data_IF_972995090330
#
_entry.id   IF_972995090330
#
_cell.length_a   1.000
_cell.length_b   1.000
_cell.length_c   1.000
_cell.angle_alpha   90.00
_cell.angle_beta   90.00
_cell.angle_gamma   90.00
#
_symmetry.space_group_name_H-M   'P 1'
#
loop_
_entity.id
_entity.type
_entity.pdbx_description
1 polymer ?
#
# COMPACT_ATOMS: atom_id res chain seq x y z
N UNK A 1 -7.17 34.69 -15.58
CA UNK A 1 -8.07 33.53 -15.42
C UNK A 1 -7.95 33.03 -16.20
N UNK A 2 -6.95 31.72 -16.03
CA UNK A 2 -6.49 30.70 -16.75
C UNK A 2 -8.20 30.17 -17.08
N UNK A 3 -8.43 30.10 -18.79
CA UNK A 3 -8.66 29.04 -19.16
C UNK A 3 -8.42 27.82 -19.05
N UNK A 4 -9.02 26.36 -18.46
CA UNK A 4 -7.91 24.98 -18.66
C UNK A 4 -8.53 24.97 -19.72
N UNK A 5 -7.70 24.60 -21.15
CA UNK A 5 -7.71 23.88 -22.07
C UNK A 5 -8.68 22.63 -22.02
N UNK A 6 -9.67 22.35 -22.35
CA UNK A 6 -10.17 20.78 -22.28
C UNK A 6 -9.78 20.31 -23.74
N UNK A 7 -9.25 19.26 -23.56
CA UNK A 7 -8.82 18.49 -24.78
C UNK A 7 -9.95 17.33 -25.40
N UNK A 8 -11.10 17.93 -26.24
CA UNK A 8 -12.36 17.18 -26.63
C UNK A 8 -11.35 16.03 -27.59
N UNK A 9 -11.26 14.67 -27.23
CA UNK A 9 -11.23 13.69 -27.97
C UNK A 9 -13.04 12.67 -28.73
N UNK A 10 -13.49 13.36 -29.44
CA UNK A 10 -14.34 13.51 -30.27
C UNK A 10 -14.70 11.84 -30.59
N UNK A 11 -14.90 11.12 -30.03
CA UNK A 11 -15.23 10.04 -30.46
C UNK A 11 -16.93 9.67 -30.63
N UNK A 12 -17.16 10.22 -32.06
CA UNK A 12 -19.07 10.62 -32.60
C UNK A 12 -19.15 9.87 -33.43
N UNK A 13 -20.15 9.18 -33.22
CA UNK A 13 -21.33 8.75 -34.13
C UNK A 13 -22.76 8.55 -33.24
N UNK A 14 -23.49 9.60 -34.49
CA UNK A 14 -25.06 10.58 -34.31
C UNK A 14 -25.97 9.50 -33.21
N UNK A 15 -26.05 10.31 -32.03
CA UNK A 15 -27.08 9.49 -31.22
C UNK A 15 -26.89 8.71 -30.03
N UNK A 16 -25.63 8.89 -29.47
CA UNK A 16 -25.65 8.28 -28.08
C UNK A 16 -24.31 9.76 -27.38
N UNK A 17 -24.85 10.40 -26.28
CA UNK A 17 -23.48 10.80 -25.16
C UNK A 17 -22.39 10.75 -25.14
N UNK A 18 -21.91 11.89 -25.86
CA UNK A 18 -20.81 11.70 -25.75
C UNK A 18 -19.98 11.51 -24.88
N UNK A 19 -19.02 10.59 -24.12
CA UNK A 19 -18.53 10.43 -22.83
C UNK A 19 -17.37 11.85 -22.44
N UNK A 20 -17.32 13.25 -21.85
CA UNK A 20 -15.87 13.54 -21.69
C UNK A 20 -15.06 12.92 -20.96
N UNK A 21 -13.42 13.17 -21.29
CA UNK A 21 -12.86 12.64 -20.51
C UNK A 21 -12.85 13.53 -18.89
N UNK A 22 -12.89 12.09 -17.95
CA UNK A 22 -12.69 12.82 -16.34
C UNK A 22 -11.82 14.13 -16.17
N UNK A 23 -12.08 15.11 -16.00
CA UNK A 23 -11.57 16.32 -15.35
C UNK A 23 -9.74 15.82 -14.97
N UNK A 24 -8.88 16.67 -15.08
CA UNK A 24 -7.85 16.51 -14.47
C UNK A 24 -6.79 14.94 -14.55
N UNK A 25 -7.59 14.06 -16.10
CA UNK A 25 -6.41 12.94 -16.51
C UNK A 25 -5.87 13.63 -17.90
N UNK A 26 -4.83 13.77 -17.40
CA UNK A 26 -4.21 14.22 -19.01
C UNK A 26 -3.76 13.27 -19.49
N UNK A 27 -3.42 11.57 -19.67
CA UNK A 27 -3.07 11.12 -19.85
C UNK A 27 -4.17 9.58 -20.36
N UNK A 28 -4.28 10.18 -21.87
CA UNK A 28 -5.11 9.20 -22.69
C UNK A 28 -4.41 7.73 -22.96
N UNK A 29 -4.95 6.57 -23.10
CA UNK A 29 -4.32 5.41 -23.53
C UNK A 29 -5.35 5.03 -24.22
N UNK A 30 -5.22 4.43 -25.53
CA UNK A 30 -6.34 4.38 -26.76
C UNK A 30 -5.37 2.57 -26.96
N UNK A 31 -6.10 1.19 -26.96
CA UNK A 31 -5.57 0.51 -27.19
C UNK A 31 -6.64 -0.57 -27.73
N UNK A 32 -6.34 -0.86 -29.38
CA UNK A 32 -7.19 -2.08 -29.89
C UNK A 32 -6.52 -3.89 -29.54
N UNK A 33 -8.08 -4.35 -29.42
CA UNK A 33 -7.79 -5.55 -28.77
C UNK A 33 -7.54 -6.85 -29.76
N UNK A 34 -6.47 -7.04 -29.72
CA UNK A 34 -6.13 -8.14 -30.78
C UNK A 34 -7.79 -9.22 -31.07
N UNK A 35 -8.23 -9.01 -32.58
CA UNK A 35 -9.56 -9.85 -33.43
C UNK A 35 -10.42 -9.47 -32.37
N UNK A 36 -10.44 -7.94 -32.14
CA UNK A 36 -11.52 -7.63 -31.55
C UNK A 36 -12.23 -6.27 -31.97
N UNK A 37 -13.71 -6.42 -32.14
CA UNK A 37 -14.61 -5.48 -32.67
C UNK A 37 -14.50 -4.54 -31.67
N UNK A 38 -14.10 -4.26 -30.71
CA UNK A 38 -13.64 -3.13 -29.80
C UNK A 38 -12.76 -2.35 -29.48
N UNK A 39 -12.61 -1.17 -29.55
CA UNK A 39 -11.17 -0.24 -28.49
C UNK A 39 -11.37 0.39 -27.58
N UNK A 40 -10.41 -0.07 -26.80
CA UNK A 40 -10.61 0.04 -25.18
C UNK A 40 -10.04 1.69 -25.14
N UNK A 41 -10.44 2.64 -24.49
CA UNK A 41 -9.92 3.82 -23.49
C UNK A 41 -9.40 3.88 -22.35
N UNK A 42 -8.56 4.11 -21.99
CA UNK A 42 -8.07 3.98 -20.46
C UNK A 42 -7.63 5.69 -20.22
N UNK A 43 -8.25 6.43 -18.86
CA UNK A 43 -7.67 7.39 -18.54
C UNK A 43 -6.97 7.70 -17.48
N UNK A 44 -5.83 8.34 -17.24
CA UNK A 44 -5.05 8.10 -16.46
C UNK A 44 -4.63 9.46 -15.52
N UNK A 45 -4.15 9.52 -14.48
CA UNK A 45 -3.50 10.96 -13.72
C UNK A 45 -2.15 10.93 -14.05
N UNK A 46 -1.67 12.36 -14.53
CA UNK A 46 -0.25 12.12 -15.09
C UNK A 46 0.85 11.77 -14.06
N UNK A 47 1.99 10.68 -13.93
CA UNK A 47 2.76 10.63 -13.06
C UNK A 47 2.52 9.09 -12.60
N UNK A 48 1.11 8.23 -12.99
CA UNK A 48 0.91 6.97 -12.19
C UNK A 48 0.38 7.04 -10.86
N UNK A 49 0.35 8.45 -9.74
CA UNK A 49 0.63 8.32 -8.69
C UNK A 49 -1.09 8.28 -8.39
N UNK A 50 -1.47 7.07 -7.76
CA UNK A 50 -2.94 6.63 -6.66
C UNK A 50 -4.16 7.43 -7.40
N UNK A 51 -4.57 7.95 -8.51
CA UNK A 51 -5.82 8.31 -8.74
C UNK A 51 -6.58 7.21 -9.52
N UNK A 52 -7.88 7.60 -9.24
CA UNK A 52 -8.77 6.60 -9.68
C UNK A 52 -8.20 6.25 -11.59
N UNK A 53 -7.88 5.23 -11.78
CA UNK A 53 -8.12 4.79 -13.09
C UNK A 53 -9.75 4.60 -13.68
N UNK A 54 -9.97 4.97 -15.32
CA UNK A 54 -11.32 5.30 -15.78
C UNK A 54 -10.96 4.28 -16.92
N UNK A 55 -11.97 3.74 -17.18
CA UNK A 55 -11.75 2.37 -18.49
C UNK A 55 -13.12 2.55 -18.88
N UNK A 56 -13.47 2.40 -20.63
CA UNK A 56 -14.57 2.31 -20.93
C UNK A 56 -14.18 2.34 -22.45
N UNK A 57 -14.89 1.21 -23.22
CA UNK A 57 -14.88 0.65 -24.90
C UNK A 57 -15.98 1.43 -25.78
N UNK A 58 -15.38 1.39 -26.84
CA UNK A 58 -16.34 1.70 -28.27
C UNK A 58 -16.07 -0.11 -28.87
N UNK A 59 -17.62 -0.27 -28.90
CA UNK A 59 -17.78 -1.57 -29.64
C UNK A 59 -18.51 -1.38 -30.98
N UNK A 60 -18.41 -1.99 -32.24
CA UNK A 60 -18.90 -2.11 -32.92
C UNK A 60 -20.10 -3.60 -33.05
N UNK A 61 -21.42 -2.67 -32.45
CA UNK A 61 -22.05 -3.56 -32.00
C UNK A 61 -23.11 -3.89 -33.70
N UNK A 62 -23.29 -5.22 -33.75
CA UNK A 62 -23.97 -5.48 -35.45
C UNK A 62 -25.14 -5.11 -35.08
N UNK A 63 -25.52 -5.52 -34.39
CA UNK A 63 -27.62 -5.11 -34.18
C UNK A 63 -27.59 -3.53 -33.76
N UNK A 64 -26.92 -3.28 -32.99
CA UNK A 64 -27.58 -1.78 -32.92
C UNK A 64 -26.14 -0.29 -33.28
N UNK A 65 -25.65 -0.75 -33.95
CA UNK A 65 -24.20 0.37 -34.81
C UNK A 65 -23.25 0.51 -33.55
N UNK A 66 -22.41 1.08 -33.63
CA UNK A 66 -21.01 1.65 -32.60
C UNK A 66 -21.99 1.99 -31.20
N UNK A 67 -21.18 1.71 -30.25
CA UNK A 67 -21.41 2.19 -28.86
C UNK A 67 -20.36 2.19 -28.19
N UNK A 68 -20.47 3.32 -27.43
CA UNK A 68 -19.59 3.75 -26.09
C UNK A 68 -20.36 3.58 -25.29
N UNK A 69 -19.13 2.92 -24.11
CA UNK A 69 -20.00 1.74 -22.93
C UNK A 69 -20.21 2.96 -21.58
N UNK A 70 -18.95 4.66 -21.69
CA UNK A 70 -18.86 5.49 -20.69
C UNK A 70 -17.77 5.26 -19.83
N UNK A 71 -17.07 5.87 -19.22
CA UNK A 71 -16.58 5.80 -18.38
C UNK A 71 -16.57 5.07 -17.07
N UNK A 72 -15.91 3.97 -16.76
CA UNK A 72 -16.25 3.13 -15.40
C UNK A 72 -14.99 3.48 -14.89
N UNK A 73 -14.81 3.75 -13.48
CA UNK A 73 -14.17 3.93 -13.03
C UNK A 73 -13.39 2.34 -12.27
N UNK A 74 -11.92 1.87 -12.48
CA UNK A 74 -11.48 0.60 -12.41
C UNK A 74 -10.59 0.76 -11.80
N UNK A 75 -9.82 1.83 -10.76
CA UNK A 75 -9.11 2.11 -9.51
C UNK A 75 -10.24 2.10 -8.56
N UNK A 76 -10.41 0.69 -7.78
CA UNK A 76 -11.12 0.51 -6.92
C UNK A 76 -10.83 0.67 -5.05
N UNK A 77 -9.18 0.46 -5.62
CA UNK A 77 -8.40 0.42 -4.15
C UNK A 77 -8.68 1.40 -3.19
N UNK A 78 -9.31 1.29 -1.98
CA UNK A 78 -9.39 2.30 -1.09
C UNK A 78 -7.71 2.13 -0.36
N UNK A 79 -6.84 3.02 -0.27
CA UNK A 79 -5.89 3.44 0.67
C UNK A 79 -6.10 2.93 1.81
N UNK A 80 -5.50 1.91 2.90
CA UNK A 80 -5.46 1.43 4.48
C UNK A 80 -5.40 2.12 5.26
N UNK A 81 -6.20 2.40 6.26
CA UNK A 81 -6.41 3.21 7.38
C UNK A 81 -4.94 3.30 8.17
N UNK A 82 -4.25 4.16 8.58
CA UNK A 82 -3.20 4.16 8.81
C UNK A 82 -3.43 3.97 10.63
N UNK A 83 -2.84 3.85 11.78
CA UNK A 83 -2.86 3.94 13.12
C UNK A 83 -1.93 3.96 14.02
N UNK A 84 -1.52 4.51 15.14
CA UNK A 84 -0.22 4.65 15.80
C UNK A 84 -0.37 3.62 16.13
N UNK A 85 0.69 3.02 16.43
CA UNK A 85 1.45 1.20 17.39
C UNK A 85 1.48 1.83 18.51
N UNK A 86 0.66 1.97 19.72
CA UNK A 86 0.92 1.89 21.25
C UNK A 86 2.23 1.11 21.44
N UNK A 87 3.65 1.68 21.64
CA UNK A 87 4.36 0.86 21.81
C UNK A 87 4.95 0.70 23.72
N UNK A 88 4.99 -0.24 23.90
CA UNK A 88 5.32 -0.67 25.66
C UNK A 88 5.99 0.62 26.29
N UNK A 89 5.93 0.26 27.80
CA UNK A 89 6.56 0.84 28.70
C UNK A 89 8.13 0.62 28.58
N UNK A 90 9.32 1.62 29.05
CA UNK A 90 10.78 1.44 28.15
C UNK A 90 11.24 1.39 26.97
N UNK A 91 10.13 1.43 26.25
CA UNK A 91 10.21 1.91 24.59
C UNK A 91 10.06 3.29 23.74
N UNK A 92 10.94 4.07 23.26
CA UNK A 92 11.13 4.94 22.35
C UNK A 92 10.59 4.41 20.78
N UNK A 93 10.11 5.88 20.33
CA UNK A 93 10.08 5.61 18.66
C UNK A 93 8.89 5.75 18.36
N UNK A 94 8.22 5.81 17.02
CA UNK A 94 7.19 6.42 16.07
C UNK A 94 6.86 4.68 15.06
N UNK A 95 6.12 3.90 15.64
CA UNK A 95 5.74 2.63 14.99
C UNK A 95 4.21 2.99 14.77
N UNK A 96 3.61 2.63 13.33
CA UNK A 96 1.93 2.80 12.40
C UNK A 96 2.07 1.38 11.90
N UNK A 97 0.65 1.09 11.83
CA UNK A 97 0.26 -0.26 11.54
C UNK A 97 -1.41 0.28 10.52
N UNK A 98 -1.33 -0.92 9.69
CA UNK A 98 -2.33 -0.66 8.75
C UNK A 98 -2.88 -1.96 8.26
N UNK A 99 -4.09 -2.52 7.93
CA UNK A 99 -4.54 -3.59 7.45
C UNK A 99 -5.00 -3.04 5.63
N UNK A 100 -4.05 -4.09 5.09
CA UNK A 100 -5.07 -3.71 3.48
C UNK A 100 -6.17 -4.48 3.09
N UNK A 101 -7.12 -4.16 1.70
CA UNK A 101 -8.42 -4.46 1.56
C UNK A 101 -7.98 -6.49 1.30
N UNK A 102 -7.01 -6.70 0.83
CA UNK A 102 -6.56 -8.04 0.75
C UNK A 102 -6.10 -8.58 2.20
N UNK A 103 -6.58 -8.36 3.27
CA UNK A 103 -6.87 -8.51 4.73
C UNK A 103 -4.82 -8.88 5.21
N UNK A 104 -3.71 -8.04 4.07
CA UNK A 104 -2.75 -7.98 4.78
C UNK A 104 -2.35 -6.70 6.01
N UNK A 105 -1.81 -7.34 6.85
CA UNK A 105 -1.27 -5.68 7.62
C UNK A 105 0.15 -5.08 7.54
N UNK A 106 0.53 -4.56 7.47
CA UNK A 106 1.50 -3.78 7.69
C UNK A 106 2.08 -3.04 8.76
N UNK A 107 3.50 -3.40 9.09
CA UNK A 107 3.70 -2.40 10.45
C UNK A 107 4.98 -1.84 10.22
N UNK A 108 4.95 -0.24 10.18
CA UNK A 108 6.89 0.46 9.79
C UNK A 108 6.57 1.40 10.94
N UNK A 109 7.74 1.81 10.98
CA UNK A 109 8.62 3.09 11.92
C UNK A 109 9.87 2.77 12.26
N UNK A 110 10.17 3.29 13.73
CA UNK A 110 11.17 2.79 14.07
C UNK A 110 11.43 2.93 15.85
N UNK A 111 11.69 2.18 15.87
CA UNK A 111 11.89 1.91 17.57
C UNK A 111 13.02 1.19 18.33
N UNK A 112 13.26 1.85 19.81
CA UNK A 112 14.41 1.36 20.37
C UNK A 112 13.77 1.44 21.86
N UNK A 113 14.70 0.11 22.34
CA UNK A 113 14.87 -0.05 23.91
C UNK A 113 15.52 0.42 24.60
N UNK A 114 14.90 1.30 25.44
CA UNK A 114 16.27 1.96 25.73
C UNK A 114 16.67 1.47 27.64
N UNK A 115 16.36 0.20 27.83
CA UNK A 115 17.06 -0.62 28.93
C UNK A 115 18.24 -1.35 28.54
N UNK A 116 18.22 -1.50 26.74
CA UNK A 116 19.16 -2.45 25.88
C UNK A 116 18.82 -3.87 26.27
N UNK A 117 18.32 -4.76 24.99
CA UNK A 117 17.94 -6.15 25.34
C UNK A 117 19.12 -6.62 25.73
N UNK A 118 18.56 -7.49 26.88
CA UNK A 118 19.55 -8.85 27.21
C UNK A 118 19.25 -9.66 26.33
N UNK A 119 21.23 -10.15 25.70
CA UNK A 119 20.76 -11.15 24.87
C UNK A 119 19.77 -12.85 24.69
N UNK A 120 19.12 -12.33 23.72
CA UNK A 120 18.58 -14.21 23.98
C UNK A 120 16.97 -13.61 24.57
N UNK A 121 16.55 -12.52 25.19
CA UNK A 121 15.65 -12.55 25.88
C UNK A 121 14.37 -11.65 24.65
N UNK A 122 13.51 -12.20 24.92
CA UNK A 122 12.26 -11.42 24.33
C UNK A 122 11.84 -10.08 25.41
N UNK A 123 11.73 -8.81 24.55
CA UNK A 123 11.53 -7.35 24.88
C UNK A 123 10.35 -7.52 24.76
N UNK A 124 9.31 -7.36 25.02
CA UNK A 124 8.10 -6.74 24.34
C UNK A 124 7.76 -5.32 24.30
N UNK A 125 7.39 -5.14 22.56
CA UNK A 125 7.63 -3.65 22.39
C UNK A 125 6.24 -3.35 22.06
N UNK A 126 4.92 -3.77 21.71
CA UNK A 126 4.13 -3.53 21.29
C UNK A 126 2.75 -4.49 21.56
N UNK A 127 1.47 -4.37 21.60
CA UNK A 127 0.76 -5.30 20.94
C UNK A 127 -0.31 -5.14 20.31
N UNK A 128 -0.77 -5.82 19.17
CA UNK A 128 -1.80 -5.39 18.39
C UNK A 128 -3.08 -5.62 18.61
N UNK A 129 -4.21 -4.89 18.28
CA UNK A 129 -5.27 -4.90 18.31
C UNK A 129 -6.08 -5.76 17.81
N UNK A 130 -7.44 -6.63 18.15
CA UNK A 130 -7.93 -7.52 17.84
C UNK A 130 -8.62 -6.88 16.33
N UNK A 131 -8.39 -7.84 15.29
CA UNK A 131 -8.70 -7.47 13.51
C UNK A 131 -7.14 -7.34 12.72
N UNK A 132 -5.82 -6.88 13.34
CA UNK A 132 -4.92 -6.77 13.34
C UNK A 132 -3.69 -7.62 13.31
N UNK A 133 -3.95 -8.64 14.47
CA UNK A 133 -3.16 -9.83 15.25
C UNK A 133 -3.06 -10.70 13.64
N UNK A 134 -1.74 -11.01 13.64
CA UNK A 134 -1.93 -12.54 12.75
C UNK A 134 -2.19 -13.78 12.89
N UNK A 135 -2.27 -14.43 11.59
CA UNK A 135 -3.28 -15.37 11.72
C UNK A 135 -2.44 -16.93 12.43
N UNK A 136 -1.26 -16.71 12.00
CA UNK A 136 -0.12 -17.30 12.81
C UNK A 136 1.16 -16.66 13.59
N UNK A 137 1.72 -17.03 14.56
CA UNK A 137 2.81 -16.88 14.92
C UNK A 137 3.96 -16.30 13.52
N UNK A 138 4.28 -15.14 13.62
CA UNK A 138 5.58 -15.08 12.24
C UNK A 138 6.65 -14.51 13.18
N UNK A 139 7.65 -14.96 12.39
CA UNK A 139 8.68 -14.45 12.88
C UNK A 139 9.61 -13.59 11.59
N UNK A 140 10.08 -12.32 11.78
CA UNK A 140 10.99 -11.83 10.82
C UNK A 140 12.43 -11.61 11.04
N UNK A 141 13.50 -11.42 10.35
CA UNK A 141 14.49 -10.26 10.32
C UNK A 141 14.79 -9.63 10.13
N UNK A 142 15.23 -8.50 10.74
CA UNK A 142 15.69 -7.04 11.10
C UNK A 142 16.97 -6.78 11.19
N UNK A 143 16.92 -5.60 10.32
CA UNK A 143 18.19 -5.20 10.80
C UNK A 143 18.29 -4.01 11.74
N UNK A 144 19.40 -3.80 12.75
CA UNK A 144 19.70 -2.52 13.43
C UNK A 144 20.44 -1.29 12.99
N UNK A 145 20.61 -0.21 12.93
CA UNK A 145 21.36 0.83 13.01
C UNK A 145 22.07 1.31 13.89
N UNK A 146 23.10 0.68 14.24
CA UNK A 146 24.24 1.06 15.67
C UNK A 146 24.68 2.70 14.87
N UNK A 147 24.74 3.51 16.38
CA UNK A 147 26.04 4.55 16.34
C UNK A 147 27.58 3.95 15.76
N UNK A 148 27.90 3.96 14.65
CA UNK A 148 28.86 3.26 13.85
C UNK A 148 30.00 2.11 15.31
N UNK A 149 30.33 1.29 14.60
CA UNK A 149 29.93 0.79 13.41
C UNK A 149 29.66 -0.64 13.43
N UNK A 150 28.81 -0.86 14.45
CA UNK A 150 28.14 -1.86 14.19
C UNK A 150 26.30 -1.94 13.83
N UNK A 151 26.57 -3.11 12.46
CA UNK A 151 24.99 -3.37 12.26
C UNK A 151 24.68 -4.30 12.41
N UNK A 152 23.51 -4.95 13.80
CA UNK A 152 23.36 -5.91 14.34
C UNK A 152 22.11 -6.42 13.43
N UNK A 153 22.02 -7.96 13.48
CA UNK A 153 20.61 -8.37 13.33
C UNK A 153 19.73 -8.97 14.28
N UNK A 154 18.80 -8.52 14.35
CA UNK A 154 17.85 -8.43 15.05
C UNK A 154 16.38 -9.53 14.81
N UNK A 155 15.35 -9.91 15.32
CA UNK A 155 14.55 -10.68 15.18
C UNK A 155 13.53 -9.86 15.52
N UNK A 156 12.22 -9.79 14.77
CA UNK A 156 11.11 -9.65 15.49
C UNK A 156 9.96 -11.00 15.10
N UNK A 157 9.61 -11.22 16.46
CA UNK A 157 8.68 -12.62 16.80
C UNK A 157 7.07 -11.71 17.07
N UNK A 158 6.17 -12.02 16.39
CA UNK A 158 4.79 -11.73 16.33
C UNK A 158 3.90 -12.81 16.57
N UNK A 159 3.56 -12.47 18.00
CA UNK A 159 2.70 -13.87 18.57
C UNK A 159 0.85 -13.97 17.27
N UNK A 160 0.07 -14.75 17.65
CA UNK A 160 -1.45 -14.70 17.44
C UNK A 160 -1.99 -14.18 18.32
N UNK A 161 -1.72 -13.73 19.40
CA UNK A 161 -2.51 -12.77 20.20
C UNK A 161 -2.12 -11.44 20.22
N UNK A 162 -1.16 -11.19 19.26
CA UNK A 162 -0.59 -9.76 18.66
C UNK A 162 0.20 -9.18 19.38
N UNK A 163 1.19 -9.91 20.35
CA UNK A 163 2.49 -9.28 20.80
C UNK A 163 3.68 -9.15 20.27
N UNK A 164 4.04 -7.89 19.95
CA UNK A 164 5.22 -7.97 19.07
C UNK A 164 6.24 -8.00 20.32
N UNK A 165 7.38 -9.08 19.69
CA UNK A 165 8.44 -9.31 20.28
C UNK A 165 9.90 -8.81 19.87
N UNK A 166 10.73 -8.13 20.47
CA UNK A 166 11.73 -8.10 19.48
C UNK A 166 13.19 -9.04 20.76
N UNK A 167 13.74 -9.28 19.66
CA UNK A 167 15.05 -10.64 20.30
C UNK A 167 16.55 -10.14 19.24
N UNK A 168 17.29 -9.38 20.62
CA UNK A 168 18.26 -8.98 20.13
C UNK A 168 19.31 -10.59 19.71
N UNK A 169 20.20 -10.63 18.54
CA UNK A 169 20.53 -11.43 18.73
C UNK A 169 22.52 -10.95 18.27
N UNK A 170 22.97 -10.66 19.29
CA UNK A 170 24.48 -9.81 19.23
C UNK A 170 25.29 -11.00 19.34
N UNK A 171 26.14 -11.19 18.08
CA UNK A 171 27.47 -11.74 18.14
C UNK A 171 28.48 -10.19 18.32
N UNK A 172 27.77 -9.32 17.89
CA UNK A 172 28.51 -7.50 17.67
C UNK A 172 27.92 -6.42 17.85
N UNK A 173 28.25 -6.14 19.41
CA UNK A 173 27.69 -5.08 19.54
C UNK A 173 26.49 -4.52 20.13
N UNK A 174 26.89 -3.53 21.54
CA UNK A 174 25.51 -3.23 22.35
C UNK A 174 24.61 -2.80 21.42
N UNK A 175 23.19 -3.11 21.69
CA UNK A 175 21.98 -2.31 21.13
C UNK A 175 21.69 -1.35 21.99
N UNK A 176 22.56 -0.20 21.70
CA UNK A 176 22.44 0.93 21.67
C UNK A 176 21.33 1.87 20.73
N UNK A 177 20.80 1.07 19.94
CA UNK A 177 20.45 1.97 18.68
C UNK A 177 18.61 1.12 18.45
N UNK A 178 18.51 1.98 17.82
CA UNK A 178 16.72 1.65 17.46
C UNK A 178 16.92 0.78 15.90
N UNK A 179 15.86 0.38 15.92
CA UNK A 179 15.66 -1.10 14.78
C UNK A 179 14.40 -0.35 13.83
N UNK A 180 14.79 0.03 12.62
CA UNK A 180 13.38 0.15 11.92
C UNK A 180 12.94 -1.10 11.35
N UNK A 181 11.01 -0.83 11.72
CA UNK A 181 10.71 -2.49 11.33
C UNK A 181 9.56 -2.06 10.42
N UNK A 182 9.60 -2.97 8.99
CA UNK A 182 9.31 -2.76 7.90
C UNK A 182 8.92 -3.98 7.88
N UNK A 183 7.74 -4.61 8.17
CA UNK A 183 6.99 -6.06 8.11
C UNK A 183 5.56 -6.16 7.98
N UNK A 184 5.23 -7.26 6.83
CA UNK A 184 3.79 -7.67 6.32
C UNK A 184 3.49 -8.79 6.73
N UNK A 185 2.13 -9.13 7.33
CA UNK A 185 1.74 -10.64 7.50
C UNK A 185 0.25 -10.74 6.89
N UNK A 186 -0.52 -11.99 6.82
CA UNK A 186 -1.70 -11.88 7.00
C UNK A 186 -2.56 -11.62 8.16
N UNK A 187 -2.88 -10.89 8.44
CA UNK A 187 -4.07 -10.83 9.58
C UNK A 187 -5.40 -12.26 9.65
N UNK A 188 -5.42 -12.52 10.90
CA UNK A 188 -6.94 -13.16 11.25
C UNK A 188 -7.84 -12.66 10.31
#
# INVERSE_FOLDING_TARGET
MAVNSVAMLTLGTAGSTAGWIPLNYPLLIVKKGGGSTHVMFEAQTQGGGGGPLYRGYYNKNATYGNKWTGWTKISTATPPQEYDLSLADGISGTAKYCKTQEGVVLIHGWVQNLAKPEQGKLSIIATLPEGFRPRNNCRFALISSATAPSIGLVRIEISNAGTINLVAWNEVGTLSAGVSVDIGFLGA
#
